data_IF_808956180288
#
_entry.id   IF_808956180288
#
_cell.length_a   1.000
_cell.length_b   1.000
_cell.length_c   1.000
_cell.angle_alpha   90.00
_cell.angle_beta   90.00
_cell.angle_gamma   90.00
#
_symmetry.space_group_name_H-M   'P 1'
#
loop_
_entity.id
_entity.type
_entity.pdbx_description
1 polymer ?
#
# COMPACT_ATOMS: atom_id res chain seq x y z
N UNK A 1 7.65 -41.01 -12.62
CA UNK A 1 7.29 -40.76 -11.23
C UNK A 1 9.01 -39.83 -10.52
N UNK A 2 8.78 -39.10 -10.25
CA UNK A 2 10.07 -38.62 -9.71
C UNK A 2 9.35 -38.48 -8.17
N UNK A 3 9.94 -38.28 -6.61
CA UNK A 3 9.92 -38.06 -5.83
C UNK A 3 8.68 -36.94 -5.57
N UNK A 4 8.85 -35.79 -6.04
CA UNK A 4 8.41 -34.49 -5.88
C UNK A 4 6.88 -35.00 -6.92
N UNK A 5 6.48 -35.18 -7.85
CA UNK A 5 5.58 -36.13 -8.36
C UNK A 5 4.53 -36.39 -6.98
N UNK A 6 5.31 -37.53 -6.55
CA UNK A 6 4.34 -38.25 -6.05
C UNK A 6 3.57 -37.62 -4.34
N UNK A 7 4.46 -36.55 -4.18
CA UNK A 7 4.43 -35.40 -3.17
C UNK A 7 3.32 -34.66 -3.18
N UNK A 8 3.50 -34.03 -4.59
CA UNK A 8 1.96 -33.02 -5.09
C UNK A 8 1.52 -33.89 -5.48
N UNK A 9 1.00 -35.00 -6.22
CA UNK A 9 -0.13 -35.71 -6.03
C UNK A 9 -0.51 -36.63 -4.44
N UNK A 10 0.04 -36.65 -3.83
CA UNK A 10 -0.39 -36.71 -2.50
C UNK A 10 -1.22 -35.54 -1.56
N UNK A 11 -0.76 -34.68 -1.82
CA UNK A 11 -0.81 -33.15 -1.40
C UNK A 11 -2.48 -32.79 -2.16
N UNK A 12 -2.76 -33.42 -3.19
CA UNK A 12 -3.68 -32.64 -4.21
C UNK A 12 -4.82 -33.64 -3.31
N UNK A 13 -4.90 -34.94 -3.36
CA UNK A 13 -5.42 -35.72 -2.53
C UNK A 13 -5.99 -35.58 -1.02
N UNK A 14 -4.80 -35.15 -0.56
CA UNK A 14 -5.13 -34.05 0.66
C UNK A 14 -6.38 -33.37 1.08
N UNK A 15 -5.46 -32.24 -0.08
CA UNK A 15 -6.55 -30.74 -0.39
C UNK A 15 -8.19 -31.63 -0.84
N UNK A 16 -8.26 -32.17 -1.45
CA UNK A 16 -9.21 -32.58 -2.21
C UNK A 16 -10.24 -33.52 -0.77
N UNK A 17 -9.85 -33.74 -0.17
CA UNK A 17 -10.31 -34.68 1.34
C UNK A 17 -10.76 -33.64 2.09
N UNK A 18 -10.54 -32.37 1.97
CA UNK A 18 -11.16 -31.41 2.96
C UNK A 18 -12.61 -30.78 2.25
N UNK A 19 -12.48 -31.18 0.77
CA UNK A 19 -13.56 -30.65 0.21
C UNK A 19 -14.48 -29.50 0.20
N UNK A 20 -15.55 -29.66 0.48
CA UNK A 20 -16.66 -28.26 1.14
C UNK A 20 -16.28 -27.69 2.51
N UNK A 21 -15.57 -28.37 2.98
CA UNK A 21 -14.71 -27.48 4.39
C UNK A 21 -14.47 -25.93 4.24
N UNK A 22 -12.87 -25.94 3.17
CA UNK A 22 -12.43 -24.71 3.05
C UNK A 22 -13.16 -23.69 1.89
N UNK A 23 -13.85 -24.13 1.32
CA UNK A 23 -14.68 -23.88 -0.11
C UNK A 23 -15.55 -22.56 0.74
N UNK A 24 -14.94 -21.44 -0.58
CA UNK A 24 -15.64 -20.15 0.42
C UNK A 24 -15.30 -19.56 1.03
N UNK A 25 -14.43 -20.02 2.52
CA UNK A 25 -14.04 -19.69 3.35
C UNK A 25 -13.19 -17.98 3.18
N UNK A 26 -12.77 -17.12 3.72
CA UNK A 26 -12.73 -16.17 3.39
C UNK A 26 -11.89 -15.56 4.64
N UNK A 27 -10.92 -14.82 4.80
CA UNK A 27 -10.21 -13.81 5.88
C UNK A 27 -10.72 -12.42 5.81
N UNK A 28 -11.64 -12.24 7.87
CA UNK A 28 -11.86 -10.83 7.45
C UNK A 28 -10.82 -9.89 7.99
N UNK A 29 -10.18 -9.34 6.25
CA UNK A 29 -9.44 -8.26 6.68
C UNK A 29 -9.84 -7.20 7.08
N UNK A 30 -9.50 -6.04 7.60
CA UNK A 30 -10.31 -5.04 8.41
C UNK A 30 -9.27 -3.59 7.63
N UNK A 31 -8.13 -4.54 7.56
CA UNK A 31 -6.84 -3.57 6.65
C UNK A 31 -6.51 -3.80 5.29
N UNK A 32 -6.89 -3.09 4.35
CA UNK A 32 -6.16 -2.92 3.02
C UNK A 32 -4.75 -2.42 2.39
N UNK A 33 -3.66 -3.23 2.29
CA UNK A 33 -2.46 -2.62 1.80
C UNK A 33 -2.74 -2.36 0.29
N UNK A 34 -2.31 -1.39 -0.09
CA UNK A 34 -2.36 -1.45 -1.87
C UNK A 34 -0.78 -1.43 -2.30
N UNK A 35 -0.89 -2.43 -3.25
CA UNK A 35 0.26 -2.63 -4.10
C UNK A 35 -0.09 -2.57 -5.20
N UNK A 36 0.62 -1.97 -6.00
CA UNK A 36 0.49 -1.62 -7.45
C UNK A 36 1.90 -1.78 -8.35
N UNK A 37 1.84 -2.64 -9.36
CA UNK A 37 3.00 -3.04 -9.86
C UNK A 37 3.48 -1.96 -11.41
N UNK A 38 2.61 -0.95 -11.30
CA UNK A 38 2.64 0.11 -12.20
C UNK A 38 3.60 1.18 -11.22
N UNK A 39 3.27 1.22 -10.32
CA UNK A 39 4.11 2.11 -9.33
C UNK A 39 5.15 1.65 -8.75
N UNK A 40 5.12 0.01 -8.64
CA UNK A 40 6.77 -0.27 -8.09
C UNK A 40 7.44 -0.18 -9.46
N UNK A 41 7.47 -0.47 -10.62
CA UNK A 41 7.96 -0.27 -11.75
C UNK A 41 8.10 0.90 -12.02
N UNK A 42 7.47 1.89 -11.97
CA UNK A 42 7.69 3.57 -12.18
C UNK A 42 9.12 4.20 -10.91
N UNK A 43 8.96 3.57 -10.22
CA UNK A 43 9.89 4.18 -8.92
C UNK A 43 11.36 3.45 -8.96
N UNK A 44 11.19 1.66 -9.75
CA UNK A 44 12.79 1.55 -9.99
C UNK A 44 13.15 2.08 -11.02
N UNK A 45 12.46 2.51 -11.94
CA UNK A 45 12.85 3.26 -13.22
C UNK A 45 13.29 4.70 -12.78
N UNK A 46 12.60 5.75 -11.88
CA UNK A 46 12.79 7.30 -11.71
C UNK A 46 14.20 6.90 -10.82
N UNK A 47 14.73 8.54 -11.32
CA UNK A 47 15.91 8.34 -10.07
C UNK A 47 15.51 9.02 -8.87
N UNK A 48 14.56 9.09 -8.35
CA UNK A 48 14.24 9.76 -7.18
C UNK A 48 14.72 10.47 -6.06
N UNK A 49 14.34 10.60 -4.96
CA UNK A 49 15.08 11.47 -4.02
C UNK A 49 16.49 10.46 -3.64
N UNK A 50 15.87 9.35 -3.88
CA UNK A 50 17.28 8.35 -2.93
C UNK A 50 17.29 6.66 -3.66
N UNK A 51 18.64 6.55 -3.85
CA UNK A 51 18.58 5.27 -4.68
C UNK A 51 18.20 3.86 -3.74
N UNK A 52 18.29 4.75 -2.34
CA UNK A 52 17.81 3.95 -0.99
C UNK A 52 16.34 3.54 -1.10
N UNK A 53 15.21 3.84 -1.78
CA UNK A 53 14.26 3.93 -1.44
C UNK A 53 14.06 2.38 -2.39
N UNK A 54 13.13 1.77 -1.72
CA UNK A 54 12.59 0.11 -2.07
C UNK A 54 10.87 0.16 -1.87
N UNK A 55 10.31 -0.06 -2.40
CA UNK A 55 9.03 0.07 -2.56
C UNK A 55 8.74 -0.71 -1.54
N UNK A 56 9.29 -2.26 -2.19
CA UNK A 56 8.37 -3.55 -1.81
C UNK A 56 9.03 -3.63 -0.26
N UNK A 57 10.24 -3.00 0.09
CA UNK A 57 10.55 -2.80 1.67
C UNK A 57 9.62 -1.97 2.83
N UNK A 58 9.19 -0.67 2.01
CA UNK A 58 8.49 0.29 2.15
C UNK A 58 6.80 -0.32 2.62
N UNK A 59 6.41 -1.20 1.74
CA UNK A 59 4.91 -2.01 1.88
C UNK A 59 5.16 -3.24 3.13
N UNK A 60 6.52 -4.03 3.39
CA UNK A 60 6.67 -4.59 4.02
C UNK A 60 6.83 -3.84 5.21
N UNK A 61 6.99 -3.03 5.20
CA UNK A 61 7.26 -2.11 7.07
C UNK A 61 5.50 -1.78 7.15
N UNK A 62 4.89 -1.66 6.79
CA UNK A 62 3.50 -1.26 6.92
C UNK A 62 2.75 -2.55 7.56
N UNK A 63 3.18 -3.69 6.63
CA UNK A 63 2.74 -5.30 7.22
C UNK A 63 2.83 -5.71 7.98
N UNK A 64 4.09 -5.80 8.43
CA UNK A 64 4.61 -5.97 9.61
C UNK A 64 4.41 -5.18 10.48
N UNK A 65 3.98 -3.90 11.14
CA UNK A 65 2.98 -3.66 11.82
C UNK A 65 1.60 -3.66 12.37
N UNK A 66 0.61 -4.60 11.44
CA UNK A 66 -0.63 -4.71 11.26
C UNK A 66 -0.07 -6.82 11.83
N UNK A 67 0.47 -7.00 11.76
CA UNK A 67 0.78 -8.54 11.87
C UNK A 67 1.54 -8.83 12.58
N UNK A 68 2.39 -8.18 13.11
CA UNK A 68 2.55 -8.01 15.00
C UNK A 68 1.67 -8.00 15.86
N UNK A 69 0.77 -7.35 15.57
CA UNK A 69 -0.47 -7.24 16.27
C UNK A 69 -1.40 -8.00 15.81
N UNK A 70 -1.22 -8.84 15.06
CA UNK A 70 -2.37 -10.24 14.62
C UNK A 70 -3.59 -8.97 14.06
N UNK A 71 -3.92 -8.40 13.44
CA UNK A 71 -4.78 -7.38 12.59
C UNK A 71 -4.57 -8.05 11.34
N UNK A 72 -5.91 -8.65 10.96
CA UNK A 72 -5.47 -9.24 9.06
C UNK A 72 -5.36 -8.07 8.04
N UNK A 73 -4.80 -8.58 7.07
CA UNK A 73 -4.25 -7.43 6.14
C UNK A 73 -4.49 -8.31 5.13
N UNK A 74 -5.26 -7.42 4.07
CA UNK A 74 -5.29 -7.85 2.58
C UNK A 74 -4.28 -7.06 1.53
N UNK A 75 -3.51 -7.50 1.06
CA UNK A 75 -3.02 -7.15 -0.02
C UNK A 75 -4.31 -6.83 -1.34
N UNK A 76 -4.29 -5.54 -1.57
CA UNK A 76 -5.19 -5.17 -2.44
C UNK A 76 -4.68 -3.80 -3.98
N UNK A 77 -4.94 -4.15 -5.00
CA UNK A 77 -5.07 -3.44 -6.11
C UNK A 77 -5.37 -2.06 -5.93
N UNK A 78 -5.12 -1.19 -6.32
CA UNK A 78 -5.63 0.57 -7.27
C UNK A 78 -6.70 0.21 -7.20
N UNK A 79 -7.39 -0.56 -7.99
CA UNK A 79 -8.85 -0.47 -7.99
C UNK A 79 -9.85 -1.31 -7.40
N UNK A 80 -9.40 -1.48 -6.30
CA UNK A 80 -10.02 -2.84 -4.95
C UNK A 80 -11.44 -1.77 -4.65
N UNK A 81 -12.54 -2.48 -4.11
CA UNK A 81 -13.51 -2.02 -3.88
C UNK A 81 -12.95 -1.86 -2.50
N UNK A 82 -12.49 -0.40 -2.19
CA UNK A 82 -11.95 0.08 -0.28
C UNK A 82 -13.14 -0.09 0.45
N UNK A 83 -14.06 0.28 0.33
CA UNK A 83 -15.61 -0.04 0.91
C UNK A 83 -15.63 -1.56 2.25
N UNK A 84 -14.67 -2.48 1.92
CA UNK A 84 -14.82 -3.24 2.33
C UNK A 84 -13.94 -3.23 3.94
N UNK A 85 -12.90 -2.03 3.82
CA UNK A 85 -12.49 -1.98 4.71
C UNK A 85 -11.97 -1.06 5.66
N UNK A 86 -11.65 -1.19 7.08
CA UNK A 86 -11.72 0.24 7.80
C UNK A 86 -10.57 1.55 7.53
N UNK A 87 -9.25 0.77 7.40
CA UNK A 87 -8.05 1.08 6.98
C UNK A 87 -7.74 0.72 5.64
N UNK A 88 -7.30 1.70 4.60
CA UNK A 88 -6.77 1.57 4.00
C UNK A 88 -5.12 1.86 3.50
N UNK A 89 -4.45 1.48 3.30
CA UNK A 89 -2.80 1.79 3.67
C UNK A 89 -2.41 1.93 2.23
N UNK A 90 -1.82 3.01 1.56
CA UNK A 90 -1.06 3.71 0.44
C UNK A 90 0.29 3.96 0.66
N UNK A 91 1.09 2.79 0.80
CA UNK A 91 2.59 3.75 1.16
C UNK A 91 3.17 4.01 -0.24
N UNK A 92 4.05 5.14 -0.33
CA UNK A 92 4.72 5.22 -1.62
C UNK A 92 3.94 5.41 -2.39
N UNK A 93 2.81 5.88 -2.40
CA UNK A 93 1.51 6.16 -4.02
C UNK A 93 2.27 7.06 -4.93
N UNK A 94 3.45 6.79 -5.10
CA UNK A 94 4.03 7.79 -6.10
C UNK A 94 3.20 7.64 -7.47
N UNK A 95 2.76 7.00 -7.85
CA UNK A 95 1.59 6.68 -9.42
C UNK A 95 -0.25 7.13 -8.75
N UNK A 96 -0.95 7.96 -8.82
CA UNK A 96 -2.09 8.17 -8.69
C UNK A 96 -2.74 7.79 -10.36
N UNK A 97 -3.47 6.53 -10.12
CA UNK A 97 -4.10 6.38 -11.51
C UNK A 97 -5.54 7.42 -11.67
N UNK A 98 -6.01 7.13 -12.76
CA UNK A 98 -7.53 7.60 -13.07
C UNK A 98 -8.53 6.83 -12.57
N UNK A 99 -8.84 7.84 -11.93
CA UNK A 99 -10.25 7.12 -10.61
C UNK A 99 -10.26 6.87 -9.64
N UNK A 100 -8.77 7.12 -9.25
CA UNK A 100 -8.35 6.68 -7.88
C UNK A 100 -8.54 7.84 -6.80
N UNK A 101 -8.35 8.71 -7.18
CA UNK A 101 -8.29 10.02 -6.58
C UNK A 101 -10.38 9.86 -6.01
N UNK A 102 -11.33 9.35 -6.93
CA UNK A 102 -12.49 9.65 -6.21
C UNK A 102 -13.14 8.51 -5.88
N UNK A 103 -12.73 7.68 -5.96
CA UNK A 103 -12.78 5.99 -5.30
C UNK A 103 -12.06 6.51 -3.51
N UNK A 104 -10.56 6.64 -3.51
CA UNK A 104 -10.15 7.34 -2.31
C UNK A 104 -11.08 8.50 -1.36
N UNK A 105 -11.22 9.53 -2.02
CA UNK A 105 -12.06 10.15 -1.51
C UNK A 105 -13.29 9.86 -0.94
N UNK A 106 -14.41 9.44 -1.80
CA UNK A 106 -15.87 8.41 -1.44
C UNK A 106 -15.45 7.29 -0.46
N UNK A 107 -14.08 6.79 -0.39
CA UNK A 107 -13.94 6.08 1.23
C UNK A 107 -13.53 6.91 2.42
N UNK A 108 -13.27 8.28 2.20
CA UNK A 108 -12.46 8.48 3.82
C UNK A 108 -13.94 9.45 3.77
N UNK A 109 -14.59 10.14 2.61
CA UNK A 109 -16.09 10.68 2.94
C UNK A 109 -17.15 9.82 3.55
N UNK A 110 -16.80 8.51 3.39
CA UNK A 110 -17.73 7.37 3.90
C UNK A 110 -17.17 6.90 5.49
N UNK A 111 -16.12 7.61 6.10
CA UNK A 111 -15.78 6.97 7.33
C UNK A 111 -14.76 6.48 7.38
N UNK A 112 -13.92 5.77 6.01
CA UNK A 112 -12.50 5.28 5.72
C UNK A 112 -11.45 6.01 6.28
N UNK A 113 -10.70 5.25 6.96
CA UNK A 113 -9.30 5.66 7.18
C UNK A 113 -7.97 5.55 5.88
N UNK A 114 -7.49 6.61 5.42
CA UNK A 114 -6.66 6.31 4.07
C UNK A 114 -5.32 6.98 5.22
N UNK A 115 -4.47 5.83 4.94
CA UNK A 115 -3.22 6.35 5.48
C UNK A 115 -2.03 6.39 4.19
N UNK A 116 -1.42 7.63 3.96
CA UNK A 116 -0.86 7.84 2.76
C UNK A 116 0.75 8.19 3.25
N UNK A 117 1.65 8.12 2.77
CA UNK A 117 2.82 8.31 2.80
C UNK A 117 4.01 9.28 2.34
N UNK A 118 5.24 9.65 2.45
CA UNK A 118 6.07 10.87 1.80
C UNK A 118 6.27 9.74 0.08
N UNK A 119 6.54 10.63 -1.12
CA UNK A 119 6.37 10.33 -1.91
C UNK A 119 5.04 9.55 -2.92
N UNK A 120 4.24 9.99 -2.50
CA UNK A 120 2.67 10.15 -3.06
C UNK A 120 1.92 10.84 -3.56
N UNK A 121 1.27 10.63 -5.26
CA UNK A 121 0.94 11.62 -5.84
C UNK A 121 1.45 12.44 -6.79
N UNK A 122 2.89 11.61 -7.03
CA UNK A 122 3.69 12.63 -7.94
C UNK A 122 3.26 12.84 -9.59
N UNK A 123 3.22 11.10 -9.65
CA UNK A 123 2.75 11.49 -11.01
C UNK A 123 1.53 10.83 -11.30
N UNK A 124 1.04 10.93 -12.81
CA UNK A 124 -0.55 10.45 -12.97
C UNK A 124 0.14 8.36 -13.42
N UNK A 125 -0.80 7.96 -14.23
CA UNK A 125 -1.61 6.73 -15.54
C UNK A 125 -0.17 6.86 -15.75
N UNK A 126 0.04 7.79 -16.57
CA UNK A 126 1.29 8.01 -17.86
C UNK A 126 2.78 8.33 -17.52
N UNK A 127 2.85 8.38 -15.86
CA UNK A 127 4.02 9.14 -15.66
C UNK A 127 4.28 10.12 -15.57
N UNK A 128 2.82 11.19 -15.86
CA UNK A 128 3.54 12.24 -16.20
C UNK A 128 3.47 13.01 -15.07
N UNK A 129 4.44 13.83 -14.60
CA UNK A 129 4.41 14.98 -12.95
C UNK A 129 2.95 15.61 -13.14
N UNK A 130 2.40 15.67 -11.86
CA UNK A 130 1.48 16.36 -11.45
C UNK A 130 1.60 17.64 -11.01
N UNK A 131 1.50 18.89 -11.86
CA UNK A 131 2.00 20.37 -11.81
C UNK A 131 1.24 20.86 -10.42
N UNK A 132 2.11 21.53 -9.72
CA UNK A 132 1.36 22.70 -8.62
C UNK A 132 1.38 21.96 -7.37
N UNK A 133 2.49 20.84 -6.79
CA UNK A 133 3.11 20.53 -5.82
C UNK A 133 2.27 19.50 -5.69
N UNK A 134 3.18 18.73 -4.26
CA UNK A 134 2.52 17.32 -3.97
C UNK A 134 1.61 16.86 -2.86
N UNK A 135 0.99 16.41 -2.85
CA UNK A 135 0.90 14.81 -3.36
C UNK A 135 -0.22 15.18 -4.46
N UNK A 136 -0.13 16.11 -5.23
CA UNK A 136 -0.82 16.04 -6.55
C UNK A 136 -2.85 16.13 -6.48
N UNK A 137 -3.43 15.02 -7.15
CA UNK A 137 -4.90 15.17 -6.38
C UNK A 137 -4.86 14.86 -5.42
N UNK A 138 -4.63 14.19 -4.66
CA UNK A 138 -4.60 13.86 -3.44
C UNK A 138 -4.49 15.09 -2.43
N UNK A 139 -4.23 16.34 -2.99
CA UNK A 139 -3.41 17.15 -2.20
C UNK A 139 -5.02 18.13 -0.70
N UNK A 140 -5.76 17.96 -1.83
CA UNK A 140 -7.40 18.51 -1.13
C UNK A 140 -8.09 17.54 -0.22
N UNK A 141 -7.86 16.46 -0.49
CA UNK A 141 -8.05 15.22 0.71
C UNK A 141 -7.03 15.55 1.57
N UNK A 142 -5.86 15.22 1.30
CA UNK A 142 -5.09 15.12 2.66
C UNK A 142 -4.79 16.10 3.14
N UNK A 143 -5.57 17.22 2.80
CA UNK A 143 -4.87 18.70 3.62
C UNK A 143 -3.40 19.22 3.70
N UNK A 144 -2.46 18.20 2.95
CA UNK A 144 -1.32 18.93 2.80
C UNK A 144 -1.02 19.23 1.22
N UNK A 145 0.34 20.09 1.57
CA UNK A 145 0.88 20.68 0.30
C UNK A 145 2.25 20.42 0.77
N UNK A 146 2.63 19.69 -0.05
CA UNK A 146 4.42 19.37 -0.29
C UNK A 146 5.42 20.42 -1.39
N UNK A 147 6.03 21.03 -0.86
CA UNK A 147 6.47 21.84 -1.87
C UNK A 147 8.11 21.24 -2.51
N UNK A 148 9.01 20.67 -1.37
CA UNK A 148 10.24 19.75 -1.68
C UNK A 148 9.82 18.42 -1.25
N UNK A 149 11.13 17.53 -1.60
CA UNK A 149 11.37 16.22 -0.79
C UNK A 149 12.70 16.09 -0.79
N UNK A 150 13.24 15.99 0.54
CA UNK A 150 14.65 15.82 0.91
C UNK A 150 14.62 14.35 1.55
N UNK A 151 15.80 13.52 0.98
CA UNK A 151 16.01 12.53 1.44
C UNK A 151 17.01 12.48 2.17
N UNK A 152 16.87 12.10 3.79
CA UNK A 152 17.80 12.06 4.79
C UNK A 152 18.73 10.84 4.21
N UNK A 153 20.41 11.33 4.85
CA UNK A 153 20.77 10.03 4.68
C UNK A 153 20.75 8.60 5.68
N UNK A 154 21.63 8.06 5.74
CA UNK A 154 20.71 6.71 6.18
C UNK A 154 21.07 6.56 7.66
N UNK A 155 22.06 7.38 8.14
CA UNK A 155 22.57 7.49 9.67
C UNK A 155 21.64 8.65 10.15
N UNK A 156 20.74 9.48 9.90
CA UNK A 156 20.20 10.65 9.52
C UNK A 156 18.73 10.39 10.27
N UNK A 157 18.11 10.93 11.47
CA UNK A 157 16.76 11.08 11.87
C UNK A 157 16.07 12.01 11.78
N UNK A 158 14.87 11.82 11.28
CA UNK A 158 13.87 13.39 12.28
C UNK A 158 13.46 13.03 13.74
N UNK A 159 12.39 14.14 13.99
CA UNK A 159 11.53 13.42 15.09
C UNK A 159 10.45 14.26 14.73
N UNK A 160 8.94 13.67 14.73
CA UNK A 160 7.97 14.15 14.84
C UNK A 160 7.36 14.64 15.93
N UNK A 161 6.34 15.51 15.90
CA UNK A 161 6.01 16.26 17.41
C UNK A 161 4.62 16.41 17.10
N UNK A 162 3.74 15.32 17.64
CA UNK A 162 2.57 15.34 17.69
C UNK A 162 1.54 16.04 18.40
N UNK A 163 0.42 16.90 17.90
CA UNK A 163 -0.33 18.14 18.77
C UNK A 163 -0.52 17.49 20.55
N UNK A 164 -0.49 16.06 20.90
CA UNK A 164 -0.82 15.94 21.84
C UNK A 164 0.92 15.83 22.74
N UNK A 165 1.93 16.22 22.21
CA UNK A 165 2.84 16.52 23.33
C UNK A 165 3.68 15.22 22.60
N UNK A 166 3.22 14.31 22.28
CA UNK A 166 4.07 12.90 22.07
C UNK A 166 4.99 13.16 20.74
N UNK A 167 6.37 12.52 20.97
CA UNK A 167 7.63 12.28 19.95
C UNK A 167 7.29 10.82 19.06
N UNK A 168 7.33 10.88 18.23
CA UNK A 168 8.01 9.69 17.03
C UNK A 168 9.83 9.93 16.34
#
# INVERSE_FOLDING_TARGET
NTRVFREVAQLGAELESFGDRTLGSRNEAEVGLIFDWDNYWALEYTSGPSEDLKYVDQIHQYYQYFYKKNIGVDMIPVDAVFSKYKIVVAPVLYMVKDGMKEALENFVKNGGILITTFMSGIVGQSDNVYLGGYPGPLREMAGVWVEEIDALAPEQKNKAKFADGSTA
#
